data_IF_378814357538
#
_entry.id   IF_378814357538
#
_cell.length_a   1.000
_cell.length_b   1.000
_cell.length_c   1.000
_cell.angle_alpha   90.00
_cell.angle_beta   90.00
_cell.angle_gamma   90.00
#
_symmetry.space_group_name_H-M   'P 1'
#
loop_
_entity.id
_entity.type
_entity.pdbx_description
1 polymer ?
#
# COMPACT_ATOMS: atom_id res chain seq x y z
N UNK A 1 15.49 -0.24 -5.33
CA UNK A 1 15.84 0.95 -5.66
C UNK A 1 14.58 1.72 -5.52
N UNK A 2 14.56 2.45 -3.92
CA UNK A 2 13.71 3.13 -3.91
C UNK A 2 13.30 4.56 -4.97
N UNK A 3 13.94 5.11 -5.42
CA UNK A 3 14.08 6.03 -5.87
C UNK A 3 12.83 6.76 -7.13
N UNK A 4 12.49 5.64 -7.74
CA UNK A 4 11.46 5.30 -9.12
C UNK A 4 9.78 5.17 -8.19
N UNK A 5 9.93 5.95 -7.29
CA UNK A 5 9.10 6.04 -6.55
C UNK A 5 8.49 7.17 -6.62
N UNK A 6 9.14 7.84 -6.28
CA UNK A 6 9.04 9.75 -6.06
C UNK A 6 8.99 10.25 -7.40
N UNK A 7 8.86 9.65 -8.43
CA UNK A 7 8.86 10.53 -9.68
C UNK A 7 7.29 10.07 -10.71
N UNK A 8 6.53 9.25 -9.68
CA UNK A 8 5.21 8.74 -9.90
C UNK A 8 4.46 10.13 -9.81
N UNK A 9 3.69 10.97 -10.40
CA UNK A 9 2.67 12.16 -9.93
C UNK A 9 0.89 11.43 -9.23
N UNK A 10 1.16 9.89 -10.13
CA UNK A 10 -0.12 9.41 -9.46
C UNK A 10 0.10 8.48 -8.63
N UNK A 11 1.34 8.34 -7.82
CA UNK A 11 1.39 7.95 -6.63
C UNK A 11 1.43 8.53 -5.40
N UNK A 12 -0.36 8.69 -4.57
CA UNK A 12 -0.40 9.82 -3.35
C UNK A 12 0.30 9.27 -2.38
N UNK A 13 1.35 10.09 -2.27
CA UNK A 13 2.20 10.03 -0.94
C UNK A 13 1.66 10.96 -0.03
N UNK A 14 0.25 10.68 0.10
CA UNK A 14 -0.19 11.22 1.56
C UNK A 14 -0.58 10.06 2.16
N UNK A 15 -0.98 10.28 3.47
CA UNK A 15 -1.54 9.40 4.87
C UNK A 15 -2.43 8.39 3.84
N UNK A 16 -2.81 7.43 4.46
CA UNK A 16 -3.34 6.33 4.42
C UNK A 16 -4.53 6.93 4.36
N UNK A 17 -5.80 6.44 3.50
CA UNK A 17 -6.84 6.89 4.10
C UNK A 17 -7.41 5.93 4.72
N UNK A 18 -8.47 6.16 6.15
CA UNK A 18 -8.74 5.00 6.93
C UNK A 18 -9.51 3.55 6.40
N UNK A 19 -9.75 3.43 5.17
CA UNK A 19 -10.21 2.53 4.48
C UNK A 19 -9.22 1.34 3.68
N UNK A 20 -8.00 2.25 3.31
CA UNK A 20 -6.73 1.50 2.79
C UNK A 20 -5.74 0.96 4.36
N UNK A 21 -5.95 1.66 5.31
CA UNK A 21 -5.31 1.46 6.71
C UNK A 21 -6.24 0.06 7.68
N UNK A 22 -7.73 -0.02 6.89
CA UNK A 22 -7.97 -1.26 7.60
C UNK A 22 -8.40 -2.42 6.36
N UNK A 23 -7.81 -2.03 5.60
CA UNK A 23 -7.62 -3.47 4.57
C UNK A 23 -5.99 -3.74 4.49
N UNK A 24 -5.45 -2.69 5.34
CA UNK A 24 -4.15 -3.14 5.62
C UNK A 24 -4.14 -4.03 6.46
N UNK A 25 -4.66 -3.78 7.65
CA UNK A 25 -4.92 -4.35 8.71
C UNK A 25 -4.97 -6.00 8.32
N UNK A 26 -6.15 -5.67 7.93
CA UNK A 26 -7.36 -7.13 7.69
C UNK A 26 -6.67 -7.64 6.49
N UNK A 27 -5.52 -7.60 5.76
CA UNK A 27 -5.04 -8.21 4.60
C UNK A 27 -3.41 -8.53 5.74
N UNK A 28 -2.65 -8.15 6.19
CA UNK A 28 -1.85 -8.42 7.80
C UNK A 28 -2.02 -9.66 8.42
N UNK A 29 -3.44 -9.39 8.91
CA UNK A 29 -3.80 -10.24 9.82
C UNK A 29 -4.04 -12.21 9.01
N UNK A 30 -4.70 -11.86 7.83
CA UNK A 30 -4.73 -13.23 6.67
C UNK A 30 -3.59 -13.55 6.37
N UNK A 31 -2.85 -12.65 5.67
CA UNK A 31 -1.21 -12.87 4.85
C UNK A 31 -0.11 -12.74 5.89
N UNK A 32 0.03 -12.08 6.79
CA UNK A 32 1.22 -11.83 7.49
C UNK A 32 1.59 -10.74 6.95
N UNK A 33 3.31 -11.21 7.09
CA UNK A 33 4.44 -9.98 6.73
C UNK A 33 4.51 -10.14 4.86
N UNK A 34 3.48 -10.38 4.14
CA UNK A 34 3.63 -10.67 2.94
C UNK A 34 3.29 -8.98 1.94
N UNK A 35 4.04 -8.35 2.53
CA UNK A 35 3.64 -6.64 1.83
C UNK A 35 3.65 -6.62 0.70
N UNK A 36 4.23 -7.11 -0.37
CA UNK A 36 4.10 -7.24 -1.50
C UNK A 36 2.99 -7.43 -2.41
N UNK A 37 1.60 -9.08 -1.46
CA UNK A 37 0.31 -9.03 -1.63
C UNK A 37 -0.37 -8.02 -1.33
N UNK A 38 -0.43 -7.50 -0.07
CA UNK A 38 -0.63 -6.47 0.40
C UNK A 38 -0.90 -4.73 -0.49
N UNK A 39 0.21 -4.47 -0.64
CA UNK A 39 0.11 -3.35 -1.56
C UNK A 39 -0.05 -3.62 -3.45
N UNK A 40 -0.42 -4.83 -3.79
CA UNK A 40 -1.09 -5.26 -5.22
C UNK A 40 -2.24 -4.82 -4.47
N UNK A 41 -3.16 -4.80 -3.78
CA UNK A 41 -4.38 -5.04 -3.21
C UNK A 41 -4.67 -3.68 -2.85
N UNK A 42 -3.73 -2.67 -2.52
CA UNK A 42 -4.08 -0.90 -3.16
C UNK A 42 -4.16 -0.61 -4.11
N UNK A 43 -4.87 -0.25 -4.94
CA UNK A 43 -4.53 -0.06 -6.27
C UNK A 43 -4.25 1.25 -6.41
N UNK A 44 -3.07 1.82 -7.13
CA UNK A 44 -2.79 3.37 -6.92
C UNK A 44 -1.99 3.63 -5.36
N UNK A 45 -1.08 2.86 -5.16
CA UNK A 45 -0.05 3.07 -4.32
C UNK A 45 1.30 1.68 -5.16
#
# INVERSE_FOLDING_TARGET
>A
LRWTNYLRPDLKHGEFSENEEQTIVKLHSVVGNRWSLIAAQLPGR
#
